data_IF_126480915478
#
_entry.id   IF_126480915478
#
_cell.length_a   1.000
_cell.length_b   1.000
_cell.length_c   1.000
_cell.angle_alpha   90.00
_cell.angle_beta   90.00
_cell.angle_gamma   90.00
#
_symmetry.space_group_name_H-M   'P 1'
#
loop_
_entity.id
_entity.type
_entity.pdbx_description
1 polymer ?
#
# COMPACT_ATOMS: atom_id res chain seq x y z
N UNK A 1 -15.47 6.28 8.24
CA UNK A 1 -15.09 4.61 9.09
C UNK A 1 -14.06 4.71 8.19
N UNK A 2 -12.98 4.64 8.77
CA UNK A 2 -11.65 3.74 8.28
C UNK A 2 -11.18 2.68 8.98
N UNK A 3 -11.91 1.50 8.02
CA UNK A 3 -12.17 0.12 8.54
C UNK A 3 -11.04 -1.05 8.47
N UNK A 4 -9.76 -0.47 7.36
CA UNK A 4 -8.85 -0.91 7.65
C UNK A 4 -8.00 -0.05 8.80
N UNK A 5 -7.64 1.24 8.82
CA UNK A 5 -6.80 2.00 9.87
C UNK A 5 -7.35 1.19 11.08
N UNK A 6 -8.62 1.44 11.77
CA UNK A 6 -9.52 0.63 12.90
C UNK A 6 -8.82 -0.83 13.05
N UNK A 7 -9.02 -1.66 11.88
CA UNK A 7 -8.33 -3.09 12.23
C UNK A 7 -7.09 -3.03 12.52
N UNK A 8 -6.10 -1.84 11.88
CA UNK A 8 -4.65 -1.92 12.09
C UNK A 8 -4.30 -1.75 13.55
N UNK A 9 -5.17 -0.87 13.99
CA UNK A 9 -4.60 -0.86 15.32
C UNK A 9 -5.16 -1.77 16.45
N UNK A 10 -6.87 -2.22 16.49
CA UNK A 10 -6.49 -3.14 16.97
C UNK A 10 -6.33 -4.68 16.45
N UNK A 11 -5.24 -5.08 15.46
CA UNK A 11 -4.49 -5.86 15.06
C UNK A 11 -2.84 -5.60 15.79
N UNK A 12 -2.91 -4.42 15.95
CA UNK A 12 -1.39 -3.91 16.93
C UNK A 12 -0.48 -3.71 15.97
N UNK A 13 -0.45 -3.53 14.28
CA UNK A 13 0.04 -3.44 12.94
C UNK A 13 0.35 -2.01 12.75
N UNK A 14 1.25 -1.35 12.59
CA UNK A 14 1.12 0.19 12.42
C UNK A 14 1.27 0.31 10.78
N UNK A 15 0.22 1.02 10.46
CA UNK A 15 -0.55 1.37 8.98
C UNK A 15 0.02 3.48 8.98
N UNK A 16 0.11 3.46 7.46
CA UNK A 16 0.39 4.72 6.89
C UNK A 16 -0.41 4.94 6.23
N UNK A 17 -1.39 6.43 6.04
CA UNK A 17 -2.27 5.92 4.83
C UNK A 17 -1.11 7.68 3.64
N UNK A 18 -1.59 6.73 2.32
CA UNK A 18 -0.46 7.70 1.67
C UNK A 18 -1.20 7.75 0.71
N UNK A 19 -1.04 9.36 0.28
CA UNK A 19 -2.57 10.12 -0.71
C UNK A 19 -2.14 9.50 -2.25
N UNK A 20 -3.02 9.82 -2.51
CA UNK A 20 -3.38 9.42 -3.81
C UNK A 20 -4.15 10.32 -4.45
N UNK A 21 -3.72 11.61 -4.69
CA UNK A 21 -3.46 12.93 -5.47
C UNK A 21 -3.97 12.63 -6.88
N UNK A 22 -4.79 12.91 -7.27
CA UNK A 22 -4.90 13.43 -8.75
C UNK A 22 -3.54 13.67 -9.72
N UNK A 23 -2.79 14.63 -9.44
CA UNK A 23 -1.49 15.28 -9.97
C UNK A 23 -0.81 13.79 -10.09
N UNK A 24 -0.64 12.75 -9.56
CA UNK A 24 0.54 12.01 -9.36
C UNK A 24 0.02 11.08 -10.65
N UNK A 25 -1.23 10.99 -11.20
CA UNK A 25 -1.52 10.54 -12.46
C UNK A 25 -0.64 11.14 -14.29
N UNK A 26 -0.13 12.21 -13.76
CA UNK A 26 0.52 13.12 -14.73
C UNK A 26 1.73 12.41 -14.81
N UNK A 27 2.53 12.02 -13.79
CA UNK A 27 4.05 10.95 -13.64
C UNK A 27 3.98 9.76 -14.36
N UNK A 28 2.69 9.12 -14.55
CA UNK A 28 2.09 7.77 -15.25
C UNK A 28 1.86 8.03 -17.32
N UNK A 29 1.42 9.41 -17.75
CA UNK A 29 1.37 9.39 -18.59
C UNK A 29 2.19 8.92 -19.94
N UNK A 30 2.12 8.26 -20.92
CA UNK A 30 2.87 7.92 -21.94
C UNK A 30 2.90 8.63 -23.10
N UNK A 31 4.21 8.46 -23.93
CA UNK A 31 4.00 9.50 -25.35
C UNK A 31 3.39 7.92 -26.84
N UNK A 32 3.49 6.59 -26.28
CA UNK A 32 2.87 5.66 -27.18
C UNK A 32 2.02 4.67 -26.45
N UNK A 33 1.71 4.71 -25.26
CA UNK A 33 0.75 4.07 -24.93
C UNK A 33 0.10 4.66 -23.91
N UNK A 34 -1.57 4.06 -23.66
CA UNK A 34 -2.46 4.50 -22.86
C UNK A 34 -1.44 5.25 -20.89
N UNK A 35 -1.21 4.60 -20.74
CA UNK A 35 0.34 4.41 -19.46
C UNK A 35 1.25 4.10 -19.48
N UNK A 36 2.04 4.46 -18.83
CA UNK A 36 3.53 3.80 -17.71
C UNK A 36 2.87 3.22 -17.13
N UNK A 37 4.02 2.19 -16.56
CA UNK A 37 4.52 1.60 -15.39
C UNK A 37 5.24 2.09 -14.02
N UNK A 38 5.63 3.01 -14.35
CA UNK A 38 6.74 3.70 -14.12
C UNK A 38 6.77 5.27 -14.01
N UNK A 39 6.93 5.97 -13.06
CA UNK A 39 7.30 7.74 -13.28
C UNK A 39 9.03 7.95 -13.03
N UNK A 40 9.00 8.61 -14.56
CA UNK A 40 10.47 8.72 -14.73
C UNK A 40 11.27 9.30 -13.86
N UNK A 41 10.76 10.30 -12.60
CA UNK A 41 11.85 11.12 -11.36
C UNK A 41 12.04 10.34 -10.18
N UNK A 42 11.29 9.12 -9.77
CA UNK A 42 11.23 8.40 -9.06
C UNK A 42 10.83 8.66 -7.92
N UNK A 43 10.88 9.82 -7.60
CA UNK A 43 9.82 10.49 -6.90
C UNK A 43 8.13 10.13 -6.18
N UNK A 44 7.93 9.75 -5.22
CA UNK A 44 6.76 9.05 -4.66
C UNK A 44 6.35 8.13 -5.39
N UNK A 45 7.26 7.05 -5.44
CA UNK A 45 7.37 5.83 -6.15
C UNK A 45 5.68 5.08 -5.61
N UNK A 46 6.03 4.84 -4.16
CA UNK A 46 4.73 3.97 -3.49
C UNK A 46 3.44 4.57 -3.48
N UNK A 47 3.04 6.08 -3.86
CA UNK A 47 1.98 6.51 -3.92
C UNK A 47 1.66 6.24 -5.88
N UNK A 48 2.29 6.64 -6.39
CA UNK A 48 2.33 6.28 -7.79
C UNK A 48 2.31 4.85 -8.51
N UNK A 49 2.96 4.03 -7.30
CA UNK A 49 2.58 2.75 -8.12
C UNK A 49 0.82 2.68 -7.88
N UNK A 50 0.59 3.07 -6.14
CA UNK A 50 -1.26 2.89 -5.91
C UNK A 50 -2.02 3.31 -6.86
N UNK A 51 -1.51 4.70 -7.78
CA UNK A 51 -2.25 5.43 -8.73
C UNK A 51 -2.55 4.45 -10.06
N UNK A 52 -1.01 3.96 -10.49
CA UNK A 52 -0.91 2.69 -11.16
C UNK A 52 -2.47 1.98 -11.07
N UNK A 53 -2.18 1.19 -9.80
CA UNK A 53 -3.38 0.33 -9.44
C UNK A 53 -4.60 0.65 -10.17
N UNK A 54 -5.07 1.84 -9.54
CA UNK A 54 -6.49 2.40 -9.55
C UNK A 54 -7.04 2.84 -10.78
N UNK A 55 -6.12 2.97 -12.07
CA UNK A 55 -6.68 2.86 -12.91
C UNK A 55 -7.40 1.75 -13.55
N UNK A 56 -7.13 0.55 -12.97
CA UNK A 56 -7.80 -0.94 -12.69
C UNK A 56 -8.88 -1.38 -12.27
N UNK A 57 -8.95 -0.55 -11.32
CA UNK A 57 -9.98 -0.87 -10.14
C UNK A 57 -11.54 -0.89 -10.80
N UNK A 58 -11.85 0.29 -11.59
CA UNK A 58 -13.31 0.90 -11.81
C UNK A 58 -13.92 1.41 -10.52
N UNK A 59 -15.25 1.30 -10.96
CA UNK A 59 -15.71 1.21 -9.86
C UNK A 59 -15.88 0.54 -8.14
N UNK A 60 -14.62 -0.83 -7.82
CA UNK A 60 -14.72 -1.31 -7.00
C UNK A 60 -14.25 -0.37 -5.72
N UNK A 61 -14.75 -0.85 -4.60
CA UNK A 61 -14.18 -0.08 -3.31
C UNK A 61 -12.63 -0.72 -3.60
N UNK A 62 -11.97 -0.11 -2.74
CA UNK A 62 -10.37 -0.97 -2.81
C UNK A 62 -9.36 0.09 -2.14
N UNK A 63 -8.71 -1.10 -1.84
CA UNK A 63 -7.31 -0.26 -0.97
C UNK A 63 -6.09 -1.41 -1.45
N UNK A 64 -4.65 -0.36 -1.53
CA UNK A 64 -3.71 -0.81 -1.59
C UNK A 64 -2.76 -0.85 -0.40
N UNK A 65 -2.36 -2.29 -0.26
CA UNK A 65 -1.25 -2.37 1.17
C UNK A 65 -0.08 -2.66 0.82
N UNK A 66 0.87 -1.65 0.79
CA UNK A 66 2.53 -1.73 0.38
C UNK A 66 2.99 -2.35 1.74
N UNK A 67 3.47 -3.79 1.52
CA UNK A 67 4.38 -3.48 2.36
C UNK A 67 5.88 -3.99 1.76
N UNK A 68 6.44 -3.55 0.78
CA UNK A 68 7.64 -3.79 1.18
C UNK A 68 8.91 -3.43 2.36
N UNK A 69 8.68 -2.45 2.72
CA UNK A 69 8.98 -1.70 3.67
C UNK A 69 9.15 -2.91 5.17
N UNK A 70 7.78 -3.89 5.32
CA UNK A 70 7.34 -4.50 6.44
C UNK A 70 7.63 -5.99 6.60
N UNK A 71 8.02 -6.52 5.23
CA UNK A 71 7.61 -7.90 4.60
C UNK A 71 8.61 -8.79 5.53
N UNK A 72 10.04 -8.12 5.99
CA UNK A 72 11.21 -8.65 6.33
C UNK A 72 11.80 -7.41 7.31
N UNK A 73 12.43 -8.39 8.34
CA UNK A 73 13.74 -7.52 9.29
C UNK A 73 14.82 -8.01 9.43
N UNK A 74 15.87 -7.19 9.36
CA UNK A 74 17.53 -7.74 9.26
C UNK A 74 17.42 -7.92 10.36
N UNK A 75 16.60 -7.40 11.84
CA UNK A 75 16.72 -7.62 13.26
C UNK A 75 15.54 -7.54 13.46
N UNK A 76 15.83 -8.97 14.78
CA UNK A 76 14.46 -8.84 15.67
C UNK A 76 13.53 -7.20 16.07
N UNK A 77 12.51 -6.89 16.10
CA UNK A 77 11.76 -6.18 16.55
C UNK A 77 10.09 -6.31 17.05
N UNK A 78 10.61 -6.20 18.76
CA UNK A 78 9.07 -6.52 19.51
C UNK A 78 8.85 -7.86 19.51
N UNK A 79 7.82 -8.33 19.06
CA UNK A 79 7.06 -9.82 18.78
C UNK A 79 8.05 -9.93 17.40
N UNK A 80 8.15 -9.57 16.55
CA UNK A 80 8.51 -9.99 15.10
C UNK A 80 10.07 -10.30 15.01
N UNK A 81 10.65 -11.55 14.47
CA UNK A 81 11.34 -11.99 14.37
C UNK A 81 12.13 -11.80 12.87
N UNK A 82 13.70 -11.97 13.48
CA UNK A 82 14.34 -11.92 11.89
C UNK A 82 13.68 -12.77 11.43
N UNK A 83 14.11 -12.08 10.03
CA UNK A 83 13.48 -12.91 8.71
C UNK A 83 11.90 -12.28 8.05
N UNK A 84 11.14 -12.87 7.98
CA UNK A 84 9.68 -13.01 7.29
C UNK A 84 9.14 -12.42 8.63
N UNK A 85 7.81 -11.38 8.12
CA UNK A 85 7.21 -10.85 9.86
C UNK A 85 5.54 -11.14 9.40
N UNK A 86 5.20 -11.75 8.24
CA UNK A 86 3.90 -11.91 7.82
C UNK A 86 2.83 -10.65 7.66
N UNK A 87 3.60 -9.04 8.27
CA UNK A 87 2.50 -8.11 8.41
C UNK A 87 1.97 -8.46 6.97
N UNK A 88 0.91 -8.19 6.23
CA UNK A 88 -0.15 -7.49 7.74
C UNK A 88 -1.36 -8.52 7.77
N UNK A 89 -1.14 -9.44 8.21
CA UNK A 89 -2.07 -10.55 7.77
C UNK A 89 -2.78 -10.62 9.41
N UNK A 90 -2.60 -9.94 10.77
CA UNK A 90 -3.41 -9.88 11.64
C UNK A 90 -4.27 -8.45 10.79
N UNK A 91 -3.80 -7.51 10.74
CA UNK A 91 -4.94 -6.62 10.22
C UNK A 91 -6.21 -7.39 9.13
N UNK A 92 -5.39 -8.07 7.93
CA UNK A 92 -6.86 -8.72 7.19
C UNK A 92 -7.49 -9.83 7.92
N UNK A 93 -7.14 -10.68 9.42
CA UNK A 93 -8.02 -11.50 9.81
C UNK A 93 -9.49 -10.07 10.95
N UNK A 94 -8.54 -8.98 11.18
CA UNK A 94 -9.10 -8.21 11.79
C UNK A 94 -10.28 -7.38 11.13
N UNK A 95 -9.87 -7.20 9.76
CA UNK A 95 -11.20 -6.02 8.87
C UNK A 95 -11.79 -7.46 8.39
N UNK A 96 -11.71 -8.90 8.80
CA UNK A 96 -13.29 -9.65 7.80
C UNK A 96 -13.89 -9.65 9.36
N UNK A 97 -13.11 -9.35 10.44
CA UNK A 97 -14.45 -9.80 11.33
C UNK A 97 -15.32 -8.46 12.07
N UNK A 98 -14.66 -7.48 11.57
CA UNK A 98 -15.65 -5.84 11.61
C UNK A 98 -16.51 -5.69 10.61
#
# INVERSE_FOLDING_TARGET
MRKIMDASEAAGEKMWELPLYKEYKEYLKSEIADIKNAADNGKASASTGGIFLQLFVEDTPWAHIDIAGTAYLDKKRGYLSEGATGVPLRTLIEFLRT
#
